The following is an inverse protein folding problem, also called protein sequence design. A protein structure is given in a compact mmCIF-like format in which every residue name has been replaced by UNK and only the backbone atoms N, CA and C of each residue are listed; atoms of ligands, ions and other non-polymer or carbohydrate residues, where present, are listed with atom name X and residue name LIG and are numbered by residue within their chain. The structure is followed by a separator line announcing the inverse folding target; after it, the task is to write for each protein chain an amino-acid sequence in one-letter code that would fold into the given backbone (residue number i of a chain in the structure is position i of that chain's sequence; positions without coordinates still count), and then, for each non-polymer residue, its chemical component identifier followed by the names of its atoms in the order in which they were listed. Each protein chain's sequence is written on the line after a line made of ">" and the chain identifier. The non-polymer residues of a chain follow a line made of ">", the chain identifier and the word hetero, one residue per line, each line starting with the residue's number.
data_IF_725452485586
#
_entry.id   IF_725452485586
#
_cell.length_a   1.000
_cell.length_b   1.000
_cell.length_c   1.000
_cell.angle_alpha   90.00
_cell.angle_beta   90.00
_cell.angle_gamma   90.00
#
_symmetry.space_group_name_H-M   'P 1'
#
loop_
_entity.id
_entity.type
_entity.pdbx_description
1 polymer ?
#
# COMPACT_ATOMS: atom_id res chain seq x y z
N UNK A 1 -40.84 -55.49 5.44
CA UNK A 1 -39.63 -54.98 5.83
C UNK A 1 -39.62 -54.31 4.24
N UNK A 2 -39.62 -52.70 4.16
CA UNK A 2 -39.03 -51.50 3.44
C UNK A 2 -37.85 -51.11 4.95
N UNK A 3 -36.59 -50.54 4.69
CA UNK A 3 -36.15 -49.82 5.36
C UNK A 3 -36.28 -48.58 4.33
N UNK A 4 -36.85 -47.70 5.19
CA UNK A 4 -36.89 -45.94 4.69
C UNK A 4 -35.11 -45.46 5.37
N UNK A 5 -34.33 -45.31 4.10
CA UNK A 5 -33.28 -44.07 4.35
C UNK A 5 -33.40 -42.75 4.87
N UNK A 6 -33.08 -42.65 6.17
CA UNK A 6 -33.22 -41.49 6.51
C UNK A 6 -32.39 -40.26 5.73
N UNK A 7 -32.71 -39.38 4.98
CA UNK A 7 -31.82 -38.47 4.43
C UNK A 7 -31.33 -37.14 5.59
N UNK A 8 -30.03 -37.26 6.01
CA UNK A 8 -29.64 -35.84 7.24
C UNK A 8 -29.36 -35.00 5.78
N UNK A 9 -30.02 -33.98 5.95
CA UNK A 9 -29.71 -32.79 5.29
C UNK A 9 -28.61 -31.99 5.72
N UNK A 10 -27.35 -31.92 5.61
CA UNK A 10 -26.14 -31.58 6.17
C UNK A 10 -26.16 -29.67 6.03
N UNK A 11 -26.71 -29.09 6.50
CA UNK A 11 -26.75 -27.48 6.29
C UNK A 11 -25.27 -27.20 7.12
N UNK A 12 -24.24 -26.83 5.90
CA UNK A 12 -23.03 -26.16 6.42
C UNK A 12 -23.83 -24.03 6.55
N UNK A 13 -23.15 -24.68 8.27
CA UNK A 13 -23.46 -22.97 8.57
C UNK A 13 -21.70 -22.24 8.26
N UNK A 14 -22.00 -21.22 7.44
CA UNK A 14 -21.14 -21.03 6.91
C UNK A 14 -20.72 -19.50 8.06
N UNK A 15 -19.46 -20.18 8.90
CA UNK A 15 -19.50 -19.19 10.15
C UNK A 15 -18.33 -18.02 9.79
N UNK A 16 -18.53 -17.09 9.33
CA UNK A 16 -17.45 -15.85 9.10
C UNK A 16 -16.05 -16.11 10.07
N UNK A 17 -15.10 -16.30 9.33
CA UNK A 17 -13.73 -16.04 10.26
C UNK A 17 -13.60 -14.18 10.33
N UNK A 18 -13.26 -14.57 11.73
CA UNK A 18 -12.92 -13.09 12.16
C UNK A 18 -11.82 -12.28 11.76
N UNK A 19 -12.04 -11.30 11.54
CA UNK A 19 -10.82 -10.14 10.66
C UNK A 19 -9.68 -9.92 11.16
N UNK A 20 -8.60 -10.23 10.97
CA UNK A 20 -7.19 -10.02 12.21
C UNK A 20 -7.21 -8.34 12.79
N UNK A 21 -7.41 -9.09 14.07
CA UNK A 21 -7.20 -7.19 14.94
C UNK A 21 -5.21 -6.60 14.53
N UNK A 22 -5.32 -5.85 13.96
CA UNK A 22 -4.37 -5.04 13.79
C UNK A 22 -4.38 -4.04 15.16
N UNK A 23 -3.49 -4.74 15.70
CA UNK A 23 -3.29 -3.84 16.86
C UNK A 23 -2.67 -2.89 16.73
N UNK A 24 -2.87 -1.59 17.14
CA UNK A 24 -2.45 -0.02 16.62
C UNK A 24 -1.26 0.16 17.59
N UNK A 25 0.15 0.07 17.57
CA UNK A 25 1.45 0.19 18.41
C UNK A 25 1.37 1.66 19.14
N UNK A 26 1.98 1.62 19.92
CA UNK A 26 2.21 3.34 20.71
C UNK A 26 2.70 4.29 19.76
N UNK A 27 1.81 5.29 19.18
CA UNK A 27 2.00 6.24 18.75
C UNK A 27 3.29 7.41 19.52
N UNK A 28 4.33 7.32 19.22
CA UNK A 28 5.31 8.37 19.90
C UNK A 28 5.60 9.15 19.59
N UNK A 29 5.68 10.86 19.74
CA UNK A 29 5.54 11.75 19.80
C UNK A 29 6.73 12.70 18.35
N UNK A 30 8.07 11.56 18.53
CA UNK A 30 9.15 11.85 18.15
C UNK A 30 10.11 11.44 16.95
N UNK A 31 8.85 10.34 16.33
CA UNK A 31 9.09 10.08 15.63
C UNK A 31 9.36 10.76 13.90
N UNK A 32 10.47 11.90 13.66
CA UNK A 32 10.96 12.37 12.40
C UNK A 32 10.87 11.64 11.18
N UNK A 33 10.21 11.48 10.54
CA UNK A 33 10.52 10.61 8.78
C UNK A 33 11.62 10.39 8.69
N UNK A 34 12.99 9.45 8.98
CA UNK A 34 14.14 9.47 8.42
C UNK A 34 14.24 9.09 6.62
N UNK A 35 15.00 9.72 6.18
CA UNK A 35 15.06 9.39 4.72
C UNK A 35 15.50 8.19 4.78
N UNK A 36 15.52 6.77 4.49
CA UNK A 36 16.52 5.52 4.10
C UNK A 36 17.79 5.93 3.40
N UNK A 37 19.25 5.68 3.46
CA UNK A 37 19.73 6.22 2.63
C UNK A 37 20.24 5.54 1.65
N UNK A 38 20.25 5.91 0.80
CA UNK A 38 19.80 5.90 -0.71
C UNK A 38 21.67 4.84 -1.31
N UNK A 39 22.67 5.18 -0.58
CA UNK A 39 23.64 4.23 -0.60
C UNK A 39 23.22 2.63 -0.02
N UNK A 40 22.32 2.70 0.63
CA UNK A 40 21.93 1.07 1.01
C UNK A 40 21.45 -0.14 0.16
N UNK A 41 20.90 0.54 -0.94
CA UNK A 41 19.88 -0.08 -1.52
C UNK A 41 20.98 -0.46 -3.06
N UNK A 42 22.05 0.91 -3.23
CA UNK A 42 23.16 0.73 -4.26
C UNK A 42 22.18 0.99 -5.96
N UNK A 43 21.16 2.06 -5.59
CA UNK A 43 19.99 1.97 -6.90
C UNK A 43 20.94 2.78 -7.82
N UNK A 44 20.56 2.68 -8.76
CA UNK A 44 21.05 4.04 -10.06
C UNK A 44 19.77 5.24 -9.90
N UNK A 45 18.86 4.97 -9.83
CA UNK A 45 18.14 6.20 -9.43
C UNK A 45 17.41 6.34 -7.97
N UNK A 46 18.28 7.44 -7.29
CA UNK A 46 17.78 7.25 -5.94
C UNK A 46 16.41 7.91 -5.85
N UNK A 47 15.67 8.85 -6.60
CA UNK A 47 14.61 9.17 -6.67
C UNK A 47 13.33 8.62 -6.84
N UNK A 48 13.45 6.36 -6.64
CA UNK A 48 12.38 5.69 -6.79
C UNK A 48 12.21 5.61 -4.59
N UNK A 49 12.99 5.93 -3.86
CA UNK A 49 12.49 5.87 -2.73
C UNK A 49 11.99 7.55 -2.22
N UNK A 50 10.94 6.61 -1.38
CA UNK A 50 9.67 7.70 -1.06
C UNK A 50 9.47 7.79 0.56
N UNK A 51 9.68 8.40 1.35
CA UNK A 51 9.49 7.50 2.76
C UNK A 51 8.23 8.64 3.54
N UNK A 52 7.53 9.03 2.21
CA UNK A 52 5.75 9.48 2.57
C UNK A 52 4.97 8.81 2.12
N UNK A 53 3.69 9.11 2.12
CA UNK A 53 2.26 8.56 1.14
C UNK A 53 2.10 9.57 0.51
N UNK A 54 1.20 9.01 -1.45
CA UNK A 54 1.29 9.99 -2.09
C UNK A 54 -0.27 10.10 -2.23
N UNK A 55 -0.74 11.24 -1.67
CA UNK A 55 -2.52 11.78 -1.80
C UNK A 55 -2.56 12.85 -2.45
N UNK A 56 -3.42 12.92 -3.34
CA UNK A 56 -4.21 14.41 -4.30
C UNK A 56 -2.73 14.58 -5.13
N UNK A 57 -1.87 13.78 -5.51
CA UNK A 57 -1.23 14.35 -6.16
C UNK A 57 0.47 14.79 -5.63
N UNK A 58 0.47 14.76 -4.21
CA UNK A 58 1.21 15.33 -3.23
C UNK A 58 1.88 13.86 -2.35
N UNK A 59 3.22 14.29 -1.86
CA UNK A 59 4.01 13.46 -0.81
C UNK A 59 3.97 14.14 0.55
N UNK A 60 2.81 13.43 1.23
CA UNK A 60 2.29 13.87 2.51
C UNK A 60 2.98 12.73 3.50
N UNK A 61 2.97 13.62 4.81
CA UNK A 61 3.58 12.75 6.25
C UNK A 61 2.43 12.82 6.91
N UNK A 62 2.13 11.58 7.73
CA UNK A 62 1.04 11.62 8.86
C UNK A 62 0.59 12.85 9.74
N UNK A 63 -0.08 13.61 9.83
CA UNK A 63 -0.21 14.68 10.92
C UNK A 63 -0.07 14.49 12.54
N UNK A 64 -0.29 12.95 12.49
CA UNK A 64 -0.27 13.19 14.15
C UNK A 64 2.02 12.39 13.92
N UNK A 65 1.96 12.51 13.26
CA UNK A 65 3.73 12.29 13.06
C UNK A 65 3.87 10.74 13.40
N UNK A 66 2.78 9.46 13.51
CA UNK A 66 3.21 8.48 13.64
C UNK A 66 3.97 7.83 12.18
N UNK A 67 5.05 6.97 12.39
CA UNK A 67 5.59 6.09 11.74
C UNK A 67 5.59 4.39 12.02
N UNK A 68 6.13 4.37 10.25
CA UNK A 68 6.16 2.38 11.13
C UNK A 68 7.46 2.78 9.92
N UNK A 69 7.91 1.82 10.68
CA UNK A 69 9.84 1.38 10.65
C UNK A 69 9.56 -0.05 9.56
N UNK A 70 10.66 0.16 8.35
CA UNK A 70 10.85 -0.56 7.29
C UNK A 70 12.40 -1.83 8.02
N UNK A 71 12.12 -2.89 8.17
CA UNK A 71 13.46 -3.54 8.44
C UNK A 71 13.05 -4.70 7.32
N UNK A 72 14.82 -4.79 7.13
CA UNK A 72 15.11 -5.72 5.81
C UNK A 72 14.87 -7.74 6.86
N UNK A 73 13.78 -8.31 6.39
CA UNK A 73 13.53 -9.68 7.21
C UNK A 73 14.64 -10.56 7.32
N UNK A 74 16.02 -10.25 6.81
CA UNK A 74 17.20 -11.12 6.31
C UNK A 74 18.23 -10.78 7.18
N UNK A 75 18.53 -9.41 7.68
CA UNK A 75 19.61 -9.07 8.36
C UNK A 75 19.31 -8.37 9.53
N UNK A 76 17.65 -8.24 9.88
CA UNK A 76 16.92 -7.40 10.63
C UNK A 76 17.13 -5.76 10.65
N UNK A 77 18.29 -5.47 9.65
CA UNK A 77 18.22 -3.94 9.50
C UNK A 77 17.62 -3.07 9.01
N UNK A 78 17.16 -1.99 10.32
CA UNK A 78 16.26 -0.70 9.57
C UNK A 78 16.61 -0.15 8.37
N UNK A 79 15.73 -0.03 7.31
CA UNK A 79 16.03 0.11 6.15
C UNK A 79 15.24 2.15 6.03
N UNK A 80 14.05 2.18 6.37
CA UNK A 80 13.50 3.62 6.80
C UNK A 80 12.37 3.84 7.37
N UNK A 81 11.64 4.74 7.10
CA UNK A 81 10.62 4.66 7.66
C UNK A 81 9.32 5.31 6.83
N UNK A 82 7.51 4.90 7.24
CA UNK A 82 6.90 4.95 6.38
C UNK A 82 5.80 5.87 7.54
N UNK A 83 5.47 6.82 6.27
CA UNK A 83 4.34 7.48 7.98
C UNK A 83 2.88 6.48 7.94
N UNK A 84 3.00 6.45 9.31
CA UNK A 84 1.26 5.57 10.21
C UNK A 84 0.39 6.48 9.83
N UNK A 85 -0.60 6.64 8.59
CA UNK A 85 -1.62 7.29 7.85
C UNK A 85 -2.75 6.94 8.67
N UNK A 86 -3.55 7.72 9.44
CA UNK A 86 -4.88 7.33 10.05
C UNK A 86 -5.89 7.50 9.19
N UNK A 87 -7.25 7.88 10.19
CA UNK A 87 -8.56 7.96 9.96
C UNK A 87 -8.67 9.36 8.43
N UNK A 88 -8.04 10.21 9.30
CA UNK A 88 -8.27 11.44 8.44
C UNK A 88 -7.69 11.67 7.33
N UNK A 89 -6.46 11.25 7.28
CA UNK A 89 -5.58 11.08 6.19
C UNK A 89 -6.57 10.26 4.77
N UNK A 90 -6.90 8.77 5.52
CA UNK A 90 -7.53 8.17 4.39
C UNK A 90 -8.96 8.78 4.41
N UNK A 91 -9.42 9.13 4.90
CA UNK A 91 -10.42 9.98 4.23
C UNK A 91 -10.63 11.08 3.32
N UNK A 92 -9.47 11.83 3.53
CA UNK A 92 -9.00 12.93 2.54
C UNK A 92 -8.47 12.39 1.09
N UNK A 93 -7.79 11.03 1.35
CA UNK A 93 -7.70 9.95 0.41
C UNK A 93 -9.01 9.92 -0.47
N UNK A 94 -9.79 9.32 0.44
CA UNK A 94 -11.11 8.96 -0.14
C UNK A 94 -12.17 9.74 -1.11
N UNK A 95 -11.72 11.44 -0.35
CA UNK A 95 -12.54 12.50 -1.29
C UNK A 95 -11.33 12.64 -1.88
N UNK A 96 -10.59 13.11 -2.26
CA UNK A 96 -9.14 12.86 -3.55
C UNK A 96 -9.95 12.11 -4.62
N UNK A 97 -9.70 11.12 -4.62
CA UNK A 97 -10.11 9.57 -5.43
C UNK A 97 -11.33 9.83 -5.97
N UNK A 98 -12.78 10.59 -5.15
CA UNK A 98 -13.89 10.78 -5.61
C UNK A 98 -13.92 11.84 -6.51
N UNK A 99 -13.19 12.92 -6.17
CA UNK A 99 -13.10 14.27 -7.19
C UNK A 99 -12.31 13.80 -8.55
N UNK A 100 -11.36 13.17 -8.44
CA UNK A 100 -10.49 12.83 -9.43
C UNK A 100 -11.08 11.92 -10.54
N UNK A 101 -12.26 10.86 -9.34
CA UNK A 101 -13.37 10.19 -11.06
C UNK A 101 -13.83 10.53 -11.62
N UNK A 102 -14.62 11.69 -11.28
CA UNK A 102 -15.96 12.73 -12.22
C UNK A 102 -14.97 13.06 -13.80
N UNK A 103 -13.47 13.55 -13.27
CA UNK A 103 -12.80 13.84 -14.88
C UNK A 103 -12.53 13.10 -15.41
N UNK A 104 -11.51 11.65 -14.24
CA UNK A 104 -10.78 10.55 -15.19
C UNK A 104 -12.16 9.62 -15.76
N UNK A 105 -13.01 9.43 -15.33
CA UNK A 105 -13.70 8.83 -15.88
C UNK A 105 -14.53 9.04 -17.38
N UNK A 106 -14.19 10.14 -17.77
CA UNK A 106 -14.79 11.02 -19.04
C UNK A 106 -13.58 11.09 -19.97
N UNK A 107 -12.40 10.30 -19.48
CA UNK A 107 -11.10 10.19 -20.06
C UNK A 107 -11.69 9.01 -21.55
N UNK A 108 -11.10 9.17 -22.69
CA UNK A 108 -10.91 8.09 -23.70
C UNK A 108 -10.48 7.15 -23.59
N UNK A 109 -10.85 5.42 -23.61
CA UNK A 109 -9.51 4.73 -23.56
C UNK A 109 -8.30 4.57 -23.90
N UNK A 110 -8.19 5.47 -25.05
CA UNK A 110 -6.84 5.17 -25.80
C UNK A 110 -6.13 6.57 -24.68
N UNK A 111 -6.78 7.52 -24.32
CA UNK A 111 -5.82 8.18 -23.45
C UNK A 111 -5.35 8.09 -22.16
N UNK A 112 -6.40 6.80 -21.63
CA UNK A 112 -5.57 5.71 -20.40
C UNK A 112 -4.88 4.76 -20.83
N UNK A 113 -4.93 4.35 -21.92
CA UNK A 113 -4.03 3.81 -22.62
C UNK A 113 -2.48 4.44 -22.36
N UNK A 114 -2.50 5.23 -23.55
CA UNK A 114 -1.26 6.13 -23.35
C UNK A 114 -0.60 6.44 -21.96
N UNK A 115 -1.17 6.27 -21.11
CA UNK A 115 -0.83 6.84 -19.94
C UNK A 115 -0.07 5.53 -19.41
N UNK A 116 -0.70 3.92 -19.37
CA UNK A 116 -0.64 3.36 -18.53
C UNK A 116 0.82 2.53 -19.65
N UNK A 117 0.86 3.07 -20.43
CA UNK A 117 1.81 2.74 -21.51
C UNK A 117 3.61 3.33 -21.44
N UNK A 118 3.13 4.45 -20.95
CA UNK A 118 4.01 5.55 -20.56
C UNK A 118 4.38 4.89 -18.96
N UNK A 119 3.97 4.34 -18.07
CA UNK A 119 3.92 3.85 -17.05
C UNK A 119 4.65 2.60 -17.05
N UNK A 120 4.28 1.75 -17.90
CA UNK A 120 5.06 0.70 -18.35
C UNK A 120 6.55 0.88 -18.70
N UNK A 121 6.57 1.49 -19.33
CA UNK A 121 8.18 2.24 -20.25
C UNK A 121 9.07 2.50 -19.00
N UNK A 122 8.16 3.05 -18.00
CA UNK A 122 9.20 3.95 -16.55
C UNK A 122 9.46 2.64 -15.82
N UNK A 123 8.27 2.07 -15.57
CA UNK A 123 8.71 0.59 -14.96
C UNK A 123 9.62 -0.94 -15.58
N UNK A 124 9.66 -0.49 -16.99
CA UNK A 124 10.80 -1.47 -17.39
C UNK A 124 12.28 -0.55 -17.59
N UNK A 125 12.26 0.30 -17.58
CA UNK A 125 13.49 1.53 -17.52
C UNK A 125 14.19 1.59 -16.23
N UNK A 126 12.88 1.17 -15.06
CA UNK A 126 13.86 1.47 -13.75
C UNK A 126 13.95 0.07 -13.15
N UNK A 127 13.89 -1.51 -14.17
CA UNK A 127 13.29 -2.83 -13.96
C UNK A 127 14.43 -3.23 -12.44
N UNK A 128 15.52 -3.12 -12.85
CA UNK A 128 16.83 -3.21 -12.06
C UNK A 128 16.75 -2.67 -10.59
N UNK A 129 16.67 -1.63 -10.61
CA UNK A 129 16.51 -0.68 -9.21
C UNK A 129 15.12 -0.68 -8.35
N UNK A 130 14.41 -1.79 -9.03
CA UNK A 130 12.75 -1.76 -8.71
C UNK A 130 13.01 -3.55 -7.82
N UNK A 131 14.13 -4.08 -8.42
CA UNK A 131 14.26 -5.59 -7.99
C UNK A 131 14.69 -5.32 -6.97
N UNK A 132 15.42 -4.74 -6.65
CA UNK A 132 16.31 -4.49 -5.87
C UNK A 132 15.52 -3.83 -4.25
N UNK A 133 15.02 -3.26 -4.50
CA UNK A 133 13.91 -3.02 -3.46
C UNK A 133 12.54 -3.59 -2.96
N UNK A 134 12.81 -4.91 -4.06
CA UNK A 134 11.69 -5.42 -3.31
C UNK A 134 12.05 -7.02 -2.73
N UNK A 135 13.43 -6.85 -2.70
CA UNK A 135 14.23 -8.40 -2.18
C UNK A 135 14.85 -7.80 -0.70
#
# INVERSE_FOLDING_TARGET
>A
MPPTHRLVSASLIFTSLPKPRIIPGPRHPLYRCRMASTSVFGLKESSLIHNQAYIDGKWVSAKEGGVIKVTNPATTEELGTVPELGLEETKQAIDAASKALKTWSKTTAKTRHDILMKWYALMCEHSDDLARLIT
#
